data_IF_540453466626
#
_entry.id   IF_540453466626
#
_cell.length_a   1.000
_cell.length_b   1.000
_cell.length_c   1.000
_cell.angle_alpha   90.00
_cell.angle_beta   90.00
_cell.angle_gamma   90.00
#
_symmetry.space_group_name_H-M   'P 1'
#
loop_
_entity.id
_entity.type
_entity.pdbx_description
1 polymer ?
#
# COMPACT_ATOMS: atom_id res chain seq x y z
N UNK A 1 -37.06 24.05 -31.97
CA UNK A 1 -36.60 22.94 -31.53
C UNK A 1 -36.46 23.04 -30.00
N UNK A 2 -36.94 22.34 -28.70
CA UNK A 2 -36.40 22.24 -27.88
C UNK A 2 -35.48 21.50 -26.97
N UNK A 3 -34.28 21.69 -26.72
CA UNK A 3 -33.27 20.80 -26.15
C UNK A 3 -34.15 20.34 -24.96
N UNK A 4 -34.34 19.14 -24.37
CA UNK A 4 -34.65 18.41 -23.80
C UNK A 4 -33.62 18.61 -22.38
N UNK A 5 -34.07 19.06 -21.23
CA UNK A 5 -33.62 19.54 -19.78
C UNK A 5 -32.72 18.28 -19.38
N UNK A 6 -31.96 18.24 -19.17
CA UNK A 6 -31.23 16.75 -18.32
C UNK A 6 -31.89 16.49 -17.11
N UNK A 7 -32.38 15.19 -17.29
CA UNK A 7 -33.52 14.40 -16.04
C UNK A 7 -31.98 14.61 -15.17
N UNK A 8 -32.61 15.46 -13.57
CA UNK A 8 -32.03 15.19 -12.74
C UNK A 8 -32.63 13.96 -11.79
N UNK A 9 -31.32 13.15 -11.75
CA UNK A 9 -31.90 11.86 -10.83
C UNK A 9 -32.55 12.23 -9.15
N UNK A 10 -33.08 11.19 -8.76
CA UNK A 10 -33.94 11.37 -7.52
C UNK A 10 -32.97 11.44 -6.11
N UNK A 11 -32.01 11.23 -6.24
CA UNK A 11 -30.68 11.53 -5.55
C UNK A 11 -29.84 12.95 -5.65
N UNK A 12 -30.39 13.78 -6.78
CA UNK A 12 -29.41 15.47 -7.31
C UNK A 12 -28.25 15.26 -7.52
N UNK A 13 -28.13 14.16 -7.52
CA UNK A 13 -26.34 13.81 -7.94
C UNK A 13 -26.38 13.94 -9.63
N UNK A 14 -25.66 14.71 -9.99
CA UNK A 14 -25.40 14.87 -11.44
C UNK A 14 -23.79 13.51 -11.96
N UNK A 15 -24.76 12.57 -12.86
CA UNK A 15 -23.28 11.78 -13.69
C UNK A 15 -23.00 12.34 -14.79
N UNK A 16 -21.88 12.06 -14.83
CA UNK A 16 -21.22 12.92 -15.77
C UNK A 16 -21.38 12.38 -16.82
N UNK A 17 -21.88 11.11 -17.21
CA UNK A 17 -22.46 9.95 -18.10
C UNK A 17 -23.58 11.05 -18.93
N UNK A 18 -24.55 11.91 -18.18
CA UNK A 18 -25.77 12.46 -18.60
C UNK A 18 -25.21 13.87 -19.05
N UNK A 19 -23.76 13.74 -19.48
CA UNK A 19 -23.45 15.16 -19.96
C UNK A 19 -23.26 14.77 -21.64
N UNK A 20 -24.14 15.34 -22.61
CA UNK A 20 -23.75 15.43 -24.09
C UNK A 20 -23.22 16.40 -24.48
N UNK A 21 -22.19 15.94 -25.19
CA UNK A 21 -21.23 16.57 -25.86
C UNK A 21 -21.39 17.25 -26.76
N UNK A 22 -21.66 19.05 -26.41
CA UNK A 22 -22.41 19.85 -27.08
C UNK A 22 -21.35 20.05 -28.42
N UNK A 23 -20.00 19.72 -28.64
CA UNK A 23 -19.10 20.18 -29.41
C UNK A 23 -18.17 19.38 -30.17
N UNK A 24 -19.22 18.27 -30.48
CA UNK A 24 -18.51 16.82 -31.60
C UNK A 24 -18.81 16.95 -32.98
N UNK A 25 -17.69 17.48 -33.65
CA UNK A 25 -17.41 17.38 -34.89
C UNK A 25 -18.10 15.81 -35.51
N UNK A 26 -18.08 15.68 -36.65
CA UNK A 26 -18.34 14.72 -37.11
C UNK A 26 -17.14 13.73 -37.36
N UNK A 27 -17.34 12.33 -37.32
CA UNK A 27 -16.11 11.19 -37.21
C UNK A 27 -15.58 11.49 -38.48
N UNK A 28 -15.66 12.04 -39.39
CA UNK A 28 -14.81 11.82 -40.90
C UNK A 28 -14.95 13.83 -41.57
N UNK A 29 -15.14 14.59 -40.18
CA UNK A 29 -14.62 15.55 -40.37
C UNK A 29 -13.67 16.07 -40.42
N UNK A 30 -12.53 16.67 -41.07
CA UNK A 30 -11.37 17.45 -41.02
C UNK A 30 -10.96 18.17 -39.76
N UNK A 31 -9.35 17.96 -39.02
CA UNK A 31 -9.16 19.19 -37.99
C UNK A 31 -9.27 20.73 -38.54
N UNK A 32 -10.19 21.27 -37.62
CA UNK A 32 -10.73 22.28 -37.68
C UNK A 32 -9.77 23.76 -36.85
N UNK A 33 -9.67 24.70 -37.41
CA UNK A 33 -8.81 25.83 -36.16
C UNK A 33 -8.57 25.90 -35.22
N UNK A 34 -9.75 25.25 -34.36
CA UNK A 34 -10.29 25.69 -33.07
C UNK A 34 -9.99 24.11 -32.56
N UNK A 35 -9.65 23.05 -33.46
CA UNK A 35 -9.27 21.43 -32.60
C UNK A 35 -7.97 22.05 -31.90
N UNK A 36 -7.40 22.61 -32.15
CA UNK A 36 -5.87 22.85 -31.54
C UNK A 36 -6.14 23.22 -29.86
N UNK A 37 -7.25 24.03 -29.72
CA UNK A 37 -7.87 24.39 -28.25
C UNK A 37 -8.42 24.11 -27.83
N UNK A 38 -9.38 23.18 -28.28
CA UNK A 38 -10.12 21.99 -27.84
C UNK A 38 -9.13 20.88 -26.87
N UNK A 39 -8.03 20.25 -27.62
CA UNK A 39 -7.03 19.52 -27.17
C UNK A 39 -6.27 20.00 -25.89
N UNK A 40 -5.78 21.57 -26.52
CA UNK A 40 -5.00 21.49 -25.38
C UNK A 40 -5.88 21.92 -23.71
N UNK A 41 -6.94 22.60 -23.68
CA UNK A 41 -7.76 22.85 -22.95
C UNK A 41 -8.24 20.70 -21.92
N UNK A 42 -8.47 20.01 -23.33
CA UNK A 42 -8.76 18.88 -22.49
C UNK A 42 -7.68 17.88 -21.65
N UNK A 43 -6.62 18.27 -22.70
CA UNK A 43 -5.57 17.48 -22.28
C UNK A 43 -4.81 18.06 -20.68
N UNK A 44 -5.05 19.48 -20.37
CA UNK A 44 -4.67 19.80 -18.95
C UNK A 44 -5.84 19.52 -17.81
N UNK A 45 -6.88 19.32 -18.37
CA UNK A 45 -7.89 18.82 -17.55
C UNK A 45 -7.48 17.11 -17.13
N UNK A 46 -7.25 16.67 -17.66
CA UNK A 46 -7.16 15.18 -17.97
C UNK A 46 -5.58 15.22 -16.97
N UNK A 47 -4.84 15.71 -17.43
CA UNK A 47 -3.21 15.43 -16.96
C UNK A 47 -3.69 15.58 -15.52
N UNK A 48 -4.27 17.26 -14.75
CA UNK A 48 -4.76 17.44 -13.72
C UNK A 48 -5.20 16.50 -13.21
N UNK A 49 -6.61 15.78 -13.55
CA UNK A 49 -7.27 14.39 -12.94
C UNK A 49 -6.51 13.27 -12.94
N UNK A 50 -5.44 12.84 -13.89
CA UNK A 50 -4.50 12.06 -13.54
C UNK A 50 -4.02 12.01 -12.13
N UNK A 51 -3.25 13.18 -12.08
CA UNK A 51 -2.26 13.89 -10.63
C UNK A 51 -2.99 14.09 -9.46
N UNK A 52 -4.50 14.39 -10.00
CA UNK A 52 -5.27 14.03 -8.63
C UNK A 52 -5.24 12.92 -8.02
N UNK A 53 -5.80 12.03 -9.03
CA UNK A 53 -6.45 10.20 -8.89
C UNK A 53 -4.92 9.54 -8.46
N UNK A 54 -3.89 10.22 -8.41
CA UNK A 54 -2.39 9.37 -7.95
C UNK A 54 -1.97 9.85 -6.26
N UNK A 55 -2.34 11.24 -6.21
CA UNK A 55 -2.27 11.78 -4.86
C UNK A 55 -3.49 11.33 -4.13
N UNK A 56 -4.29 11.19 -4.88
CA UNK A 56 -5.43 10.11 -3.63
C UNK A 56 -5.27 9.07 -3.18
N UNK A 57 -4.60 8.12 -4.81
CA UNK A 57 -3.95 6.55 -4.23
C UNK A 57 -2.51 7.05 -3.38
N UNK A 58 -2.02 7.49 -3.27
CA UNK A 58 -0.78 7.53 -2.53
C UNK A 58 -1.56 8.24 -0.71
N UNK A 59 -2.32 8.64 -0.68
CA UNK A 59 -2.96 9.25 0.39
C UNK A 59 -3.78 8.31 1.19
N UNK A 60 -4.17 7.03 0.37
CA UNK A 60 -5.30 5.79 0.81
C UNK A 60 -4.06 4.69 1.30
N UNK A 61 -3.24 4.32 0.51
CA UNK A 61 -2.14 3.44 0.75
C UNK A 61 -1.03 3.65 2.08
N UNK A 62 -1.24 5.46 2.19
CA UNK A 62 -0.45 5.87 3.34
C UNK A 62 -1.31 5.43 4.73
N UNK A 63 -2.45 5.53 4.88
CA UNK A 63 -3.78 5.59 5.64
C UNK A 63 -3.75 4.45 5.74
N UNK A 64 -3.96 3.37 4.70
CA UNK A 64 -4.52 1.84 4.94
C UNK A 64 -2.79 1.64 5.40
N UNK A 65 -1.61 1.63 5.22
CA UNK A 65 -0.53 1.09 5.75
C UNK A 65 -0.57 1.46 7.14
N UNK A 66 -0.46 3.13 7.76
CA UNK A 66 -0.56 3.28 9.00
C UNK A 66 -1.96 2.43 10.18
N UNK A 67 -3.19 1.91 9.29
CA UNK A 67 -4.42 1.62 9.84
C UNK A 67 -3.54 -0.43 10.58
N UNK A 68 -3.08 -0.98 9.09
CA UNK A 68 -2.14 -2.07 9.19
C UNK A 68 -1.18 -2.20 10.75
N UNK A 69 -0.61 -0.88 10.40
CA UNK A 69 0.51 -0.82 11.41
C UNK A 69 0.12 -1.09 13.40
N UNK A 70 -1.26 0.02 12.91
CA UNK A 70 -1.88 0.28 14.71
C UNK A 70 -2.78 -1.23 14.96
N UNK A 71 -2.65 -2.14 13.90
CA UNK A 71 -3.60 -3.27 14.11
C UNK A 71 -2.84 -4.30 14.72
N UNK A 72 -1.74 -4.17 14.34
CA UNK A 72 -1.07 -5.13 14.59
C UNK A 72 -0.12 -4.92 15.35
N UNK A 73 0.51 -3.70 16.02
CA UNK A 73 0.87 -3.75 17.66
C UNK A 73 -0.10 -3.68 18.62
N UNK A 74 -1.90 -3.00 18.10
CA UNK A 74 -3.05 -3.66 18.99
C UNK A 74 -2.60 -5.27 19.51
N UNK A 75 -2.36 -6.06 18.09
CA UNK A 75 -2.31 -7.50 18.09
C UNK A 75 -1.23 -8.51 18.82
N UNK A 76 -0.37 -7.77 18.84
CA UNK A 76 0.77 -8.03 19.37
C UNK A 76 0.66 -7.63 20.94
N UNK A 77 0.31 -6.42 21.28
CA UNK A 77 -0.10 -6.06 22.73
C UNK A 77 -0.98 -6.75 22.90
N UNK A 78 -2.16 -7.29 22.79
CA UNK A 78 -2.98 -8.25 22.86
C UNK A 78 -2.23 -9.80 22.96
N UNK A 79 -1.60 -10.28 22.13
CA UNK A 79 -1.06 -11.56 22.48
C UNK A 79 -0.26 -11.77 23.79
N UNK A 80 0.65 -10.49 23.99
CA UNK A 80 1.71 -10.60 25.50
C UNK A 80 0.41 -10.78 26.33
N UNK A 81 -0.71 -9.93 26.15
CA UNK A 81 -1.43 -9.91 27.91
C UNK A 81 -1.92 -11.08 27.64
N UNK A 82 -2.62 -11.91 26.88
CA UNK A 82 -3.22 -13.03 27.19
C UNK A 82 -1.85 -14.39 27.37
N UNK A 83 -1.16 -14.16 26.54
CA UNK A 83 0.34 -15.17 26.93
C UNK A 83 0.72 -15.02 28.59
N UNK A 84 0.60 -13.61 29.10
CA UNK A 84 0.86 -13.50 30.75
C UNK A 84 -0.34 -13.91 31.48
N UNK A 85 -1.47 -13.99 31.20
CA UNK A 85 -2.55 -13.96 31.85
C UNK A 85 -3.00 -15.56 31.76
N UNK A 86 -2.06 -16.10 30.77
CA UNK A 86 -2.74 -17.80 30.06
C UNK A 86 -1.18 -18.39 31.77
N UNK A 87 -0.24 -17.95 31.75
CA UNK A 87 1.13 -18.17 32.32
C UNK A 87 0.51 -17.70 34.09
N UNK A 88 -0.32 -16.77 34.43
CA UNK A 88 -0.76 -16.53 35.54
C UNK A 88 -1.79 -17.83 35.85
N UNK A 89 -2.89 -17.49 35.19
CA UNK A 89 -3.81 -18.71 35.50
C UNK A 89 -3.36 -20.23 35.77
N UNK A 90 -2.71 -21.11 34.88
CA UNK A 90 -1.45 -22.19 34.71
C UNK A 90 -1.07 -22.29 36.52
N UNK A 91 -0.08 -21.11 36.85
CA UNK A 91 0.39 -20.96 37.79
C UNK A 91 -0.84 -21.07 39.25
N UNK A 92 -1.88 -20.60 39.09
CA UNK A 92 -2.57 -20.33 40.44
C UNK A 92 -3.75 -21.53 40.17
N UNK A 93 -3.79 -22.07 39.03
CA UNK A 93 -4.19 -23.57 39.10
C UNK A 93 -3.29 -24.58 39.78
N UNK A 94 -1.97 -24.53 39.68
CA UNK A 94 -0.94 -25.92 40.28
C UNK A 94 -1.38 -25.04 41.51
N UNK A 95 -0.76 -23.72 42.40
CA UNK A 95 -1.09 -23.75 43.22
C UNK A 95 -2.06 -24.30 44.49
N UNK A 96 -3.17 -24.26 43.77
CA UNK A 96 -4.79 -24.21 44.63
C UNK A 96 -4.88 -26.28 43.92
N UNK A 97 -4.54 -27.16 43.24
CA UNK A 97 -4.38 -28.02 42.80
C UNK A 97 -3.04 -29.07 44.41
N UNK A 98 -1.38 -28.19 44.73
CA UNK A 98 -0.92 -28.55 45.18
C UNK A 98 -1.47 -28.97 46.56
N UNK A 99 -2.44 -27.18 47.59
CA UNK A 99 -3.44 -26.80 48.30
C UNK A 99 -4.29 -28.17 48.80
N UNK A 100 -4.81 -28.73 47.88
CA UNK A 100 -5.73 -29.76 47.71
C UNK A 100 -5.20 -30.77 47.59
N UNK A 101 -3.93 -31.33 47.27
CA UNK A 101 -3.23 -32.73 47.33
C UNK A 101 -2.37 -32.91 48.67
N UNK A 102 -2.01 -31.49 49.04
CA UNK A 102 -0.85 -31.85 50.20
C UNK A 102 -2.12 -32.68 52.00
N UNK A 103 -2.97 -31.92 52.11
CA UNK A 103 -3.72 -32.38 53.18
C UNK A 103 -4.39 -34.01 53.06
N UNK A 104 -4.25 -34.56 51.54
CA UNK A 104 -4.76 -35.70 51.25
C UNK A 104 -2.93 -36.82 51.46
N UNK A 105 -2.08 -35.89 50.81
CA UNK A 105 -0.81 -36.94 51.00
C UNK A 105 -0.53 -36.78 52.43
N UNK A 106 -0.48 -36.02 53.25
CA UNK A 106 -0.15 -35.80 54.45
C UNK A 106 -0.86 -37.01 55.62
N UNK A 107 -2.05 -37.26 55.00
CA UNK A 107 -3.44 -38.28 55.86
C UNK A 107 -2.94 -39.87 55.53
N UNK A 108 -2.44 -40.03 54.50
CA UNK A 108 -1.74 -41.33 53.78
C UNK A 108 -0.66 -42.09 54.62
N UNK A 109 0.21 -40.61 54.29
CA UNK A 109 1.80 -41.17 55.16
C UNK A 109 2.13 -40.06 56.24
N UNK A 110 1.98 -40.43 57.13
CA UNK A 110 2.37 -39.21 58.75
C UNK A 110 3.93 -39.55 58.57
N UNK A 111 4.98 -38.44 58.38
CA UNK A 111 6.28 -38.85 58.67
C UNK A 111 7.09 -38.24 57.45
N UNK A 112 6.64 -38.03 56.20
CA UNK A 112 7.49 -38.17 54.81
C UNK A 112 7.48 -36.34 54.85
N UNK A 113 8.53 -35.58 55.26
CA UNK A 113 9.10 -34.29 54.80
C UNK A 113 8.87 -34.25 53.42
N UNK A 114 7.59 -34.07 52.52
CA UNK A 114 7.91 -33.74 51.64
C UNK A 114 7.83 -32.30 51.63
N UNK A 115 9.05 -32.48 51.33
CA UNK A 115 10.33 -30.79 51.18
C UNK A 115 9.41 -30.09 50.34
N UNK A 116 9.68 -28.50 50.10
CA UNK A 116 9.18 -27.94 49.36
C UNK A 116 10.18 -27.78 48.09
N UNK A 117 10.85 -28.59 47.89
CA UNK A 117 11.86 -29.16 46.98
C UNK A 117 10.43 -28.67 45.71
N UNK A 118 11.06 -27.74 44.53
CA UNK A 118 10.31 -27.75 43.03
C UNK A 118 10.37 -29.03 42.20
N UNK A 119 9.65 -29.92 42.31
CA UNK A 119 9.40 -30.95 41.69
C UNK A 119 8.57 -30.92 40.21
N UNK A 120 9.10 -29.52 39.92
CA UNK A 120 8.39 -29.00 37.97
C UNK A 120 9.95 -28.84 37.25
N UNK A 121 10.48 -29.92 37.37
CA UNK A 121 10.90 -30.63 36.18
C UNK A 121 10.07 -31.17 35.19
N UNK A 122 9.24 -30.05 34.76
CA UNK A 122 8.65 -30.59 32.95
C UNK A 122 8.91 -29.48 32.03
N UNK A 123 9.82 -29.58 31.34
CA UNK A 123 10.44 -29.47 29.79
C UNK A 123 9.73 -27.89 29.58
N UNK A 124 10.75 -27.10 29.98
CA UNK A 124 10.67 -25.38 29.64
C UNK A 124 10.65 -25.46 27.53
N UNK A 125 10.75 -26.36 27.11
CA UNK A 125 10.77 -27.04 25.46
C UNK A 125 9.48 -27.38 24.82
N UNK A 126 8.27 -27.13 25.69
CA UNK A 126 7.12 -27.57 24.96
C UNK A 126 6.29 -25.99 24.11
N UNK A 127 6.51 -25.86 22.60
CA UNK A 127 5.88 -24.75 22.46
C UNK A 127 6.40 -23.24 22.22
N UNK A 128 7.50 -23.30 21.92
CA UNK A 128 7.65 -22.31 20.82
C UNK A 128 8.65 -22.91 19.80
N UNK A 129 7.62 -22.79 18.91
CA UNK A 129 8.59 -22.67 17.00
C UNK A 129 8.97 -21.82 16.91
N UNK A 130 10.10 -21.03 16.87
CA UNK A 130 10.57 -19.67 16.70
C UNK A 130 10.38 -19.92 15.47
N UNK A 131 10.00 -19.39 14.51
CA UNK A 131 10.62 -18.96 12.87
C UNK A 131 11.48 -18.40 13.27
N UNK A 132 13.07 -18.12 12.66
CA UNK A 132 13.70 -17.60 12.49
C UNK A 132 13.61 -16.54 11.84
N UNK A 133 14.08 -14.95 11.59
CA UNK A 133 13.97 -14.41 10.52
C UNK A 133 13.38 -13.15 11.29
N UNK A 134 13.86 -11.91 11.46
CA UNK A 134 14.83 -11.18 11.11
C UNK A 134 15.22 -10.46 12.12
N UNK A 135 16.67 -10.19 12.26
CA UNK A 135 17.69 -8.97 13.10
C UNK A 135 16.90 -7.93 12.72
N UNK A 136 16.53 -6.67 13.43
CA UNK A 136 16.79 -5.04 13.33
C UNK A 136 18.10 -4.95 13.70
N UNK A 137 19.01 -3.99 12.46
CA UNK A 137 19.81 -3.45 12.49
C UNK A 137 19.45 -2.22 12.91
N UNK A 138 19.80 -1.33 13.78
CA UNK A 138 20.24 -0.07 13.92
C UNK A 138 21.08 0.81 13.48
N UNK A 139 20.90 1.43 12.45
CA UNK A 139 21.70 2.45 12.67
C UNK A 139 22.90 2.99 12.63
N UNK A 140 24.06 3.18 11.99
CA UNK A 140 25.19 3.86 11.93
C UNK A 140 24.89 5.27 10.54
N UNK A 141 25.33 6.39 11.49
CA UNK A 141 25.10 7.50 10.87
C UNK A 141 26.56 7.89 10.17
N UNK A 142 26.53 7.83 8.16
CA UNK A 142 27.29 7.87 7.39
C UNK A 142 27.22 9.41 6.96
N UNK A 143 28.42 10.13 6.71
CA UNK A 143 28.56 11.54 6.54
C UNK A 143 28.23 12.15 5.06
N UNK A 144 27.30 13.22 5.36
CA UNK A 144 26.95 14.11 4.30
C UNK A 144 27.79 14.11 2.85
N UNK A 145 26.77 13.88 1.91
CA UNK A 145 26.77 13.98 0.38
C UNK A 145 26.64 15.67 0.43
N UNK A 146 27.12 16.75 -0.16
CA UNK A 146 26.79 18.18 -0.43
C UNK A 146 25.95 17.98 -2.06
N UNK A 147 24.88 18.72 -1.45
CA UNK A 147 24.04 18.48 -3.02
C UNK A 147 24.55 19.69 -3.72
N UNK A 148 25.40 19.21 -5.49
CA UNK A 148 25.10 19.60 -6.22
C UNK A 148 23.85 20.42 -6.94
N UNK A 149 23.36 21.56 -6.75
CA UNK A 149 21.74 22.17 -6.97
C UNK A 149 22.48 21.74 -8.43
N UNK A 150 21.96 21.12 -9.49
CA UNK A 150 22.29 21.18 -11.01
C UNK A 150 21.29 22.54 -11.00
N UNK A 151 22.23 23.67 -12.28
CA UNK A 151 21.83 24.53 -12.17
C UNK A 151 20.77 24.38 -12.95
N UNK A 152 19.36 25.20 -12.75
CA UNK A 152 17.84 25.44 -13.87
C UNK A 152 18.76 26.08 -15.49
N UNK A 153 18.40 25.17 -16.30
CA UNK A 153 18.24 26.49 -17.71
C UNK A 153 17.59 26.98 -17.89
N UNK A 154 18.33 28.25 -17.52
CA UNK A 154 17.29 29.87 -17.92
C UNK A 154 16.66 29.60 -19.32
N UNK A 155 15.28 30.16 -19.20
CA UNK A 155 14.19 30.38 -19.85
C UNK A 155 15.35 31.61 -20.86
N UNK A 156 15.72 30.46 -22.35
CA UNK A 156 16.18 31.39 -23.26
C UNK A 156 15.45 31.86 -24.37
N UNK A 157 14.85 33.04 -24.44
CA UNK A 157 14.17 33.23 -25.99
C UNK A 157 14.29 32.85 -27.02
N UNK A 158 13.30 32.03 -27.62
CA UNK A 158 13.33 31.25 -28.92
C UNK A 158 13.38 32.26 -30.03
N UNK A 159 14.07 33.46 -30.37
CA UNK A 159 14.42 34.12 -31.34
C UNK A 159 14.68 33.05 -32.70
N UNK A 160 13.50 33.14 -33.81
CA UNK A 160 13.40 33.28 -34.82
C UNK A 160 15.42 32.99 -35.87
N UNK A 161 15.64 32.08 -36.01
CA UNK A 161 16.45 32.02 -37.37
C UNK A 161 15.90 30.64 -37.92
N UNK A 162 15.71 30.42 -39.14
CA UNK A 162 15.47 29.26 -39.24
C UNK A 162 16.93 28.63 -39.89
N UNK A 163 17.24 27.85 -40.25
CA UNK A 163 18.50 26.80 -40.94
C UNK A 163 18.22 25.62 -41.38
N UNK A 164 17.28 25.07 -42.66
CA UNK A 164 16.96 23.68 -43.22
C UNK A 164 18.63 22.97 -43.37
N UNK A 165 18.89 21.81 -42.46
CA UNK A 165 19.32 20.66 -43.45
C UNK A 165 19.81 19.86 -41.89
N UNK A 166 19.04 18.65 -41.50
CA UNK A 166 19.99 17.51 -41.49
C UNK A 166 18.81 16.20 -41.78
N UNK A 167 18.91 15.90 -43.09
CA UNK A 167 18.06 14.66 -43.54
C UNK A 167 19.30 13.29 -42.94
N UNK A 168 19.01 12.04 -43.03
CA UNK A 168 20.13 11.40 -42.80
C UNK A 168 20.25 10.51 -40.99
N UNK A 169 19.59 10.24 -40.14
CA UNK A 169 20.07 8.72 -40.34
C UNK A 169 19.09 7.35 -39.70
N UNK A 170 18.98 6.95 -40.65
CA UNK A 170 18.29 5.53 -40.35
C UNK A 170 19.04 4.39 -39.17
N UNK A 171 18.13 3.86 -38.91
CA UNK A 171 17.85 2.69 -38.42
C UNK A 171 16.90 1.52 -38.64
N UNK A 172 16.89 1.03 -39.52
CA UNK A 172 16.50 -0.19 -39.84
C UNK A 172 16.21 -1.65 -39.08
N UNK A 173 15.11 -1.91 -38.00
CA UNK A 173 15.21 -3.43 -37.81
C UNK A 173 14.32 -3.57 -37.02
N UNK A 174 12.74 -3.76 -37.56
CA UNK A 174 11.62 -4.78 -37.57
C UNK A 174 10.98 -5.37 -37.84
N UNK A 175 11.42 -6.87 -37.95
CA UNK A 175 10.79 -7.47 -38.83
C UNK A 175 9.26 -7.91 -38.89
N UNK A 176 9.08 -7.46 -40.51
CA UNK A 176 7.57 -7.79 -40.75
C UNK A 176 6.77 -9.50 -41.04
N UNK A 177 6.09 -9.77 -40.20
CA UNK A 177 5.97 -11.24 -40.31
C UNK A 177 4.43 -11.20 -41.82
N UNK A 178 4.65 -11.73 -42.37
CA UNK A 178 3.80 -12.39 -43.41
C UNK A 178 2.97 -13.60 -43.70
N UNK A 179 2.08 -13.09 -42.77
CA UNK A 179 0.73 -13.95 -43.19
C UNK A 179 0.69 -14.39 -44.46
N UNK A 180 1.09 -15.43 -44.92
CA UNK A 180 0.63 -16.01 -45.85
C UNK A 180 -0.93 -16.94 -46.22
N UNK A 181 -2.18 -15.90 -46.45
CA UNK A 181 -3.39 -17.17 -46.52
C UNK A 181 -3.28 -18.02 -47.91
N UNK A 182 -2.91 -19.48 -48.08
CA UNK A 182 -3.25 -19.95 -48.86
C UNK A 182 -4.61 -20.07 -49.24
N UNK A 183 -5.46 -19.86 -50.65
CA UNK A 183 -6.04 -20.09 -51.14
C UNK A 183 -6.59 -21.87 -50.90
#
# INVERSE_FOLDING_TARGET
MSTPEPKARPDGQFDPRDIQAKNVAGSTAGAGSGDFHVYRHQRRVEVARIANMEREALEKEEQGKAFRAAEERRLKEINKTLKRASKRRRKKELKHNRKRIRPAVEAVQPGVIVGDHPTDAINENAAIEESPDEKAEVESPSPGIKQRRAPIPNTTQVEENGDTANLEALDETSPFIEEKHSS
#
